data_IF_036703184881
#
_entry.id   IF_036703184881
#
_cell.length_a   1.000
_cell.length_b   1.000
_cell.length_c   1.000
_cell.angle_alpha   90.00
_cell.angle_beta   90.00
_cell.angle_gamma   90.00
#
_symmetry.space_group_name_H-M   'P 1'
#
loop_
_entity.id
_entity.type
_entity.pdbx_description
1 polymer ?
#
# COMPACT_ATOMS: atom_id res chain seq x y z
N UNK A 1 -2.01 -22.36 -15.19
CA UNK A 1 -2.75 -21.94 -14.15
C UNK A 1 -3.06 -20.77 -14.21
N UNK A 2 -4.22 -20.03 -14.08
CA UNK A 2 -4.69 -18.50 -14.28
C UNK A 2 -5.08 -18.53 -12.92
N UNK A 3 -4.19 -17.42 -12.02
CA UNK A 3 -4.56 -16.95 -10.84
C UNK A 3 -5.78 -16.29 -10.81
N UNK A 4 -6.79 -16.56 -9.69
CA UNK A 4 -7.80 -16.27 -9.67
C UNK A 4 -7.55 -14.94 -8.53
N UNK A 5 -8.24 -13.85 -8.94
CA UNK A 5 -8.36 -12.81 -7.80
C UNK A 5 -9.70 -12.88 -7.05
N UNK A 6 -10.21 -13.07 -5.80
CA UNK A 6 -11.03 -13.09 -5.25
C UNK A 6 -11.31 -12.20 -3.97
N UNK A 7 -12.66 -11.73 -4.12
CA UNK A 7 -12.85 -10.42 -3.06
C UNK A 7 -13.23 -11.16 -1.91
N UNK A 8 -12.80 -10.91 -0.59
CA UNK A 8 -13.66 -11.56 1.07
C UNK A 8 -13.72 -10.19 1.71
N UNK A 9 -15.37 -10.38 1.98
CA UNK A 9 -15.78 -9.44 2.87
C UNK A 9 -17.04 -10.10 3.29
N UNK A 10 -17.62 -9.55 4.72
CA UNK A 10 -18.17 -9.47 5.52
C UNK A 10 -19.54 -9.43 4.91
N UNK A 11 -20.52 -9.50 5.65
CA UNK A 11 -22.28 -9.26 5.00
C UNK A 11 -22.85 -8.46 5.72
N UNK A 12 -22.81 -7.72 4.47
CA UNK A 12 -23.22 -6.06 4.95
C UNK A 12 -24.98 -5.95 5.24
N UNK A 13 -25.46 -6.72 4.09
CA UNK A 13 -26.97 -7.03 4.41
C UNK A 13 -27.00 -8.24 4.34
N UNK A 14 -28.55 -8.63 5.02
CA UNK A 14 -28.90 -10.29 4.90
C UNK A 14 -28.91 -10.86 2.92
N UNK A 15 -29.36 -9.89 2.73
CA UNK A 15 -29.71 -10.31 1.02
C UNK A 15 -28.51 -10.30 0.07
N UNK A 16 -26.83 -10.02 0.67
CA UNK A 16 -25.87 -10.65 0.24
C UNK A 16 -25.26 -11.93 0.34
N UNK A 17 -26.11 -12.89 1.09
CA UNK A 17 -26.06 -14.14 0.95
C UNK A 17 -27.16 -15.16 0.63
N UNK A 18 -27.93 -14.60 0.17
CA UNK A 18 -29.14 -14.80 -0.75
C UNK A 18 -28.91 -14.94 -2.47
N UNK A 19 -29.42 -15.90 -3.20
CA UNK A 19 -29.94 -16.12 -4.33
C UNK A 19 -30.99 -15.13 -4.64
N UNK A 20 -30.74 -14.64 -5.81
CA UNK A 20 -31.68 -13.55 -6.34
C UNK A 20 -33.00 -13.74 -6.01
N UNK A 21 -33.43 -15.07 -5.94
CA UNK A 21 -34.81 -16.22 -5.97
C UNK A 21 -35.32 -15.41 -4.38
N UNK A 22 -34.46 -15.56 -3.67
CA UNK A 22 -34.53 -15.27 -1.93
C UNK A 22 -35.04 -14.18 -1.19
N UNK A 23 -34.63 -13.05 -2.27
CA UNK A 23 -34.01 -11.94 -1.91
C UNK A 23 -35.97 -11.16 -0.89
N UNK A 24 -36.62 -11.39 -2.06
CA UNK A 24 -38.15 -11.16 -1.45
C UNK A 24 -38.29 -11.72 -0.30
N UNK A 25 -37.79 -12.62 0.40
CA UNK A 25 -38.15 -13.63 1.54
C UNK A 25 -38.43 -12.41 2.63
N UNK A 26 -39.17 -12.73 3.73
CA UNK A 26 -39.53 -11.83 5.24
C UNK A 26 -37.82 -11.55 5.89
N UNK A 27 -37.88 -10.57 6.47
CA UNK A 27 -36.46 -10.62 7.27
C UNK A 27 -36.27 -11.88 8.58
N UNK A 28 -37.18 -12.28 8.96
CA UNK A 28 -37.13 -13.60 9.74
C UNK A 28 -36.46 -14.57 9.06
N UNK A 29 -36.86 -14.86 7.89
CA UNK A 29 -36.35 -15.87 7.22
C UNK A 29 -34.99 -15.69 6.68
N UNK A 30 -34.35 -14.46 6.58
CA UNK A 30 -33.16 -13.68 6.07
C UNK A 30 -32.34 -14.38 6.82
N UNK A 31 -32.53 -13.69 8.44
CA UNK A 31 -31.80 -13.95 10.04
C UNK A 31 -31.96 -15.58 10.30
N UNK A 32 -32.64 -16.37 9.68
CA UNK A 32 -32.40 -18.21 10.07
C UNK A 32 -31.09 -18.49 8.81
N UNK A 33 -31.46 -17.98 7.41
CA UNK A 33 -30.31 -18.28 6.84
C UNK A 33 -29.28 -17.99 7.16
N UNK A 34 -29.01 -16.84 7.59
CA UNK A 34 -27.92 -16.02 8.30
C UNK A 34 -26.97 -17.01 9.03
N UNK A 35 -28.20 -17.24 10.02
CA UNK A 35 -27.86 -18.20 11.31
C UNK A 35 -27.19 -19.72 10.83
N UNK A 36 -27.82 -20.03 10.16
CA UNK A 36 -27.38 -21.44 9.46
C UNK A 36 -26.20 -21.19 8.89
N UNK A 37 -25.41 -20.30 8.07
CA UNK A 37 -24.44 -20.45 7.38
C UNK A 37 -23.30 -19.82 8.20
N UNK A 38 -23.51 -18.92 9.34
CA UNK A 38 -22.70 -18.53 10.37
C UNK A 38 -22.45 -19.74 11.47
N UNK A 39 -23.29 -20.45 12.17
CA UNK A 39 -23.12 -22.35 12.62
C UNK A 39 -22.19 -23.35 11.51
N UNK A 40 -22.58 -23.27 10.04
CA UNK A 40 -21.93 -24.28 9.87
C UNK A 40 -20.87 -23.86 8.87
N UNK A 41 -19.83 -22.10 9.28
CA UNK A 41 -19.19 -21.59 8.67
C UNK A 41 -18.95 -21.91 7.25
N UNK A 42 -20.25 -22.09 6.44
CA UNK A 42 -20.94 -21.48 4.90
C UNK A 42 -20.51 -20.12 4.06
N UNK A 43 -19.37 -20.03 3.42
CA UNK A 43 -19.40 -18.83 2.61
C UNK A 43 -20.45 -18.95 1.41
N UNK A 44 -20.65 -17.66 1.10
CA UNK A 44 -21.42 -17.20 0.08
C UNK A 44 -20.61 -17.11 -1.43
N UNK A 45 -20.72 -18.14 -2.09
CA UNK A 45 -19.61 -17.85 -3.32
C UNK A 45 -20.47 -16.90 -4.40
N UNK A 46 -20.23 -15.69 -5.19
CA UNK A 46 -20.69 -15.12 -5.95
C UNK A 46 -19.81 -15.01 -7.27
N UNK A 47 -19.71 -15.31 -8.77
CA UNK A 47 -18.90 -15.08 -9.67
C UNK A 47 -19.80 -14.15 -10.55
N UNK A 48 -18.99 -12.87 -10.74
CA UNK A 48 -19.89 -11.70 -11.66
C UNK A 48 -18.81 -11.29 -12.58
N UNK A 49 -18.62 -12.06 -13.77
CA UNK A 49 -18.10 -11.69 -14.89
C UNK A 49 -16.73 -12.10 -14.94
N UNK A 50 -15.75 -11.22 -14.55
CA UNK A 50 -13.95 -11.99 -13.98
C UNK A 50 -13.77 -11.62 -13.02
N UNK A 51 -14.88 -11.23 -11.76
CA UNK A 51 -14.70 -11.09 -10.48
C UNK A 51 -15.52 -12.82 -9.66
N UNK A 52 -14.66 -12.74 -8.65
CA UNK A 52 -15.05 -14.01 -7.35
C UNK A 52 -15.20 -12.41 -6.20
N UNK A 53 -16.60 -13.30 -5.83
CA UNK A 53 -16.51 -12.04 -4.21
C UNK A 53 -17.35 -13.40 -3.57
N UNK A 54 -16.68 -13.49 -2.50
CA UNK A 54 -16.92 -14.40 -1.00
C UNK A 54 -17.60 -13.64 -0.24
N UNK A 55 -18.38 -14.30 0.42
CA UNK A 55 -19.15 -13.49 1.62
C UNK A 55 -18.67 -14.36 2.79
N UNK A 56 -18.08 -14.14 3.46
CA UNK A 56 -18.14 -14.83 5.18
C UNK A 56 -19.17 -14.29 5.47
N UNK A 57 -20.19 -15.18 6.39
CA UNK A 57 -21.57 -15.12 7.27
C UNK A 57 -20.99 -14.92 8.34
N UNK A 58 -20.57 -13.38 8.77
CA UNK A 58 -19.83 -12.79 9.83
C UNK A 58 -20.57 -11.50 9.76
N UNK A 59 -20.74 -11.09 10.75
CA UNK A 59 -21.80 -9.59 10.70
C UNK A 59 -21.39 -8.55 12.37
N UNK A 60 -20.67 -7.73 12.39
CA UNK A 60 -20.49 -7.04 13.25
C UNK A 60 -19.23 -7.53 14.11
N UNK A 61 -19.65 -7.29 15.55
CA UNK A 61 -18.68 -8.52 16.48
C UNK A 61 -18.52 -9.51 16.35
N UNK A 62 -17.17 -10.19 15.50
CA UNK A 62 -17.23 -11.30 15.82
C UNK A 62 -15.62 -11.59 16.57
N UNK A 63 -15.52 -13.20 16.70
CA UNK A 63 -13.94 -13.71 17.51
C UNK A 63 -12.95 -13.96 16.14
N UNK A 64 -11.85 -13.73 16.20
CA UNK A 64 -10.99 -14.61 16.07
C UNK A 64 -11.09 -15.98 15.68
N UNK A 65 -11.31 -16.82 16.75
CA UNK A 65 -11.30 -18.29 16.47
C UNK A 65 -12.61 -18.82 15.79
N UNK A 66 -13.38 -17.85 15.49
CA UNK A 66 -14.91 -17.72 14.84
C UNK A 66 -13.96 -17.47 12.82
N UNK A 67 -13.69 -16.65 12.57
CA UNK A 67 -12.79 -16.16 11.51
C UNK A 67 -11.78 -17.36 11.04
N UNK A 68 -11.03 -17.96 11.83
CA UNK A 68 -9.96 -19.03 11.88
C UNK A 68 -10.81 -20.14 10.96
N UNK A 69 -11.56 -20.72 11.88
CA UNK A 69 -12.60 -21.47 11.30
C UNK A 69 -13.35 -21.35 10.18
N UNK A 70 -13.79 -20.41 9.89
CA UNK A 70 -14.54 -19.96 8.72
C UNK A 70 -13.43 -20.17 7.40
N UNK A 71 -12.39 -19.13 7.37
CA UNK A 71 -11.27 -19.60 6.71
C UNK A 71 -10.30 -20.62 6.36
N UNK A 72 -10.16 -21.59 7.34
CA UNK A 72 -9.49 -22.70 7.76
C UNK A 72 -10.54 -24.07 6.59
N UNK A 73 -12.09 -23.78 6.84
CA UNK A 73 -12.99 -24.59 6.34
C UNK A 73 -13.12 -24.33 4.87
N UNK A 74 -12.94 -22.99 4.37
CA UNK A 74 -12.81 -22.48 3.33
C UNK A 74 -11.98 -22.21 2.15
N UNK A 75 -11.10 -21.51 2.60
CA UNK A 75 -10.16 -21.28 1.90
C UNK A 75 -8.50 -22.50 1.90
N UNK A 76 -8.30 -22.75 0.30
CA UNK A 76 -7.33 -23.96 0.24
C UNK A 76 -6.36 -23.28 -0.39
N UNK A 77 -4.61 -23.56 0.25
CA UNK A 77 -3.76 -23.04 -0.61
C UNK A 77 -3.84 -23.58 -1.84
N UNK A 78 -3.78 -22.55 -2.89
CA UNK A 78 -3.67 -23.02 -4.18
C UNK A 78 -3.35 -21.78 -5.01
N UNK A 79 -3.57 -21.39 -6.33
CA UNK A 79 -2.83 -20.33 -6.82
C UNK A 79 -4.18 -18.84 -6.82
N UNK A 80 -4.89 -19.07 -5.83
CA UNK A 80 -5.95 -17.70 -6.03
C UNK A 80 -4.95 -16.55 -4.82
N UNK A 81 -5.15 -15.50 -5.27
CA UNK A 81 -4.91 -14.47 -4.21
C UNK A 81 -6.37 -13.48 -4.18
N UNK A 82 -6.51 -13.50 -2.83
CA UNK A 82 -7.44 -13.12 -1.67
C UNK A 82 -7.25 -11.34 -1.53
N UNK A 83 -7.98 -10.36 -1.57
CA UNK A 83 -8.40 -9.36 -1.48
C UNK A 83 -9.23 -9.01 -0.57
N UNK A 84 -8.83 -8.04 0.73
CA UNK A 84 -9.21 -8.26 2.06
C UNK A 84 -10.37 -6.73 2.24
N UNK A 85 -11.52 -7.06 2.59
CA UNK A 85 -12.02 -5.81 2.92
C UNK A 85 -11.80 -4.87 3.99
N UNK A 86 -12.17 -3.93 4.11
CA UNK A 86 -11.97 -2.89 5.13
C UNK A 86 -12.48 -3.54 6.55
N UNK A 87 -13.16 -3.75 6.37
CA UNK A 87 -14.13 -4.35 7.90
C UNK A 87 -13.24 -6.01 8.25
N UNK A 88 -13.01 -6.68 7.42
CA UNK A 88 -11.88 -7.25 7.54
C UNK A 88 -10.25 -7.36 7.99
N UNK A 89 -9.98 -6.46 7.41
CA UNK A 89 -8.57 -5.96 7.87
C UNK A 89 -8.23 -5.44 9.35
N UNK A 90 -9.51 -5.08 9.71
CA UNK A 90 -9.52 -4.45 11.81
C UNK A 90 -9.33 -5.79 12.22
N UNK A 91 -8.99 -6.90 11.80
CA UNK A 91 -9.11 -8.26 12.36
C UNK A 91 -7.69 -8.80 12.05
N UNK A 92 -7.65 -9.97 13.14
CA UNK A 92 -6.04 -11.13 13.08
C UNK A 92 -6.46 -11.50 11.65
N UNK A 93 -6.92 -11.01 10.21
CA UNK A 93 -7.18 -11.95 8.97
C UNK A 93 -5.68 -12.41 8.53
N UNK A 94 -4.95 -11.11 8.28
CA UNK A 94 -3.45 -11.73 7.90
C UNK A 94 -2.71 -12.38 8.43
N UNK A 95 -2.51 -12.31 10.02
CA UNK A 95 -2.09 -13.52 10.77
C UNK A 95 -2.09 -14.67 10.31
N UNK A 96 -3.70 -15.25 10.77
CA UNK A 96 -4.33 -16.43 10.07
C UNK A 96 -4.08 -16.94 8.73
N UNK A 97 -3.75 -16.15 7.36
CA UNK A 97 -3.81 -16.38 6.32
C UNK A 97 -2.31 -16.48 6.18
N UNK A 98 -1.26 -15.65 6.79
CA UNK A 98 0.13 -16.23 6.64
C UNK A 98 0.17 -17.59 7.31
N UNK A 99 -0.37 -17.81 8.27
CA UNK A 99 -0.67 -19.05 9.14
C UNK A 99 -0.73 -20.22 8.14
N UNK A 100 -1.07 -19.93 7.45
CA UNK A 100 -2.20 -21.13 6.78
C UNK A 100 -1.26 -20.91 4.90
N UNK A 101 0.03 -19.92 4.97
CA UNK A 101 0.27 -19.85 3.39
C UNK A 101 -0.65 -19.44 2.35
N UNK A 102 -1.98 -18.65 2.76
CA UNK A 102 -2.77 -18.32 1.94
C UNK A 102 -1.95 -16.76 1.28
N UNK A 103 -2.12 -16.94 0.10
CA UNK A 103 -1.83 -15.28 -0.78
C UNK A 103 -2.78 -14.21 -0.65
N UNK A 104 -2.66 -13.35 -0.60
CA UNK A 104 -3.10 -12.01 -0.71
C UNK A 104 -2.99 -10.59 -0.92
N UNK A 105 -3.93 -9.82 -1.04
CA UNK A 105 -2.99 -8.59 -2.01
C UNK A 105 -2.78 -7.65 -1.14
N UNK A 106 -1.71 -7.32 -0.88
CA UNK A 106 -0.74 -5.69 -0.35
C UNK A 106 -0.56 -4.84 -0.69
N UNK A 107 -0.63 -3.49 -0.11
CA UNK A 107 -0.09 -2.32 -0.92
C UNK A 107 1.39 -1.95 -0.91
N UNK A 108 2.08 -2.86 -0.97
CA UNK A 108 3.57 -2.54 -0.63
C UNK A 108 3.67 -2.23 -1.93
N UNK A 109 3.05 -3.21 -3.24
CA UNK A 109 4.03 -3.22 -4.41
C UNK A 109 3.36 -2.28 -5.11
N UNK A 110 2.12 -1.53 -5.04
CA UNK A 110 1.43 -0.72 -5.82
C UNK A 110 2.10 0.99 -4.85
N UNK A 111 2.41 0.90 -3.68
CA UNK A 111 3.23 2.42 -3.30
C UNK A 111 4.57 2.09 -3.40
N UNK A 112 5.15 1.33 -3.92
CA UNK A 112 6.55 1.22 -4.50
C UNK A 112 5.61 1.70 -6.13
N UNK A 113 5.33 1.11 -6.77
CA UNK A 113 5.10 1.81 -7.91
C UNK A 113 4.34 3.39 -8.51
N UNK A 114 3.37 3.64 -7.56
CA UNK A 114 3.07 5.12 -7.51
C UNK A 114 4.04 6.09 -6.49
N UNK A 115 5.57 5.16 -6.45
CA UNK A 115 6.53 6.45 -5.53
C UNK A 115 7.02 7.28 -6.76
N UNK A 116 7.02 7.34 -7.63
CA UNK A 116 7.43 8.26 -8.52
C UNK A 116 6.51 9.62 -8.63
N UNK A 117 5.63 9.05 -9.18
CA UNK A 117 4.12 10.25 -9.14
C UNK A 117 3.80 10.99 -7.88
N UNK A 118 4.12 10.38 -6.52
CA UNK A 118 4.50 10.77 -5.18
C UNK A 118 5.46 11.81 -4.78
N UNK A 119 6.65 11.03 -5.42
CA UNK A 119 7.71 12.19 -5.37
C UNK A 119 7.43 13.45 -6.66
N UNK A 120 6.72 13.56 -7.67
CA UNK A 120 6.18 14.71 -8.42
C UNK A 120 5.01 15.69 -7.87
N UNK A 121 3.87 14.58 -7.25
CA UNK A 121 3.32 15.38 -6.75
C UNK A 121 3.82 16.31 -5.27
N UNK A 122 4.77 15.47 -4.47
CA UNK A 122 5.44 16.64 -3.91
C UNK A 122 6.19 17.48 -3.88
N UNK A 123 6.91 17.68 -5.36
CA UNK A 123 7.26 18.62 -5.83
C UNK A 123 6.73 20.18 -6.29
N UNK A 124 5.31 19.03 -7.19
CA UNK A 124 4.19 20.26 -7.36
C UNK A 124 3.65 20.87 -5.99
N UNK A 125 3.51 20.46 -4.49
CA UNK A 125 3.00 20.77 -3.65
C UNK A 125 4.14 21.68 -3.09
N UNK A 126 5.02 21.46 -3.09
CA UNK A 126 6.40 22.41 -2.42
C UNK A 126 6.84 23.05 -3.65
N UNK A 127 5.91 23.56 -4.61
CA UNK A 127 6.07 24.39 -6.13
C UNK A 127 7.77 24.48 -7.00
N UNK A 128 8.26 22.95 -6.56
CA UNK A 128 9.74 23.04 -7.34
C UNK A 128 9.59 21.98 -8.47
N UNK A 129 10.53 21.71 -9.06
CA UNK A 129 10.43 20.54 -9.92
C UNK A 129 11.24 19.71 -9.23
N UNK A 130 11.21 18.03 -10.08
CA UNK A 130 11.04 17.16 -8.80
C UNK A 130 13.00 16.79 -9.01
N UNK A 131 13.84 17.24 -10.25
CA UNK A 131 14.70 17.63 -10.62
C UNK A 131 15.75 18.60 -9.31
N UNK A 132 15.11 19.36 -8.30
CA UNK A 132 15.52 19.91 -7.48
C UNK A 132 15.47 18.99 -6.13
N UNK A 133 15.34 17.80 -6.32
CA UNK A 133 14.86 17.46 -4.99
C UNK A 133 16.16 16.60 -4.90
N UNK A 134 16.53 16.58 -3.36
CA UNK A 134 17.62 15.80 -2.13
C UNK A 134 16.63 14.57 -1.96
N UNK A 135 16.98 13.43 -2.50
CA UNK A 135 15.87 12.01 -1.85
C UNK A 135 17.21 11.29 -1.30
N UNK A 136 16.34 10.44 -0.16
CA UNK A 136 17.80 9.77 0.64
C UNK A 136 16.21 8.17 0.88
N UNK A 137 17.05 6.98 0.32
CA UNK A 137 16.33 6.19 0.90
C UNK A 137 16.90 5.05 0.98
N UNK A 138 16.15 4.50 2.08
CA UNK A 138 16.64 3.14 3.03
C UNK A 138 16.15 2.06 2.44
N UNK A 139 17.30 0.93 2.33
CA UNK A 139 16.41 -0.08 1.32
C UNK A 139 17.93 -1.36 2.03
N UNK A 140 17.20 -2.08 2.19
CA UNK A 140 18.08 -3.57 2.94
C UNK A 140 18.39 -4.35 1.72
N UNK A 141 16.80 -4.75 0.96
CA UNK A 141 17.28 -5.89 -0.60
C UNK A 141 17.11 -5.22 -1.81
N UNK A 142 18.32 -5.59 -2.42
CA UNK A 142 18.69 -5.46 -3.79
C UNK A 142 18.05 -6.17 -4.77
N UNK A 143 16.17 -6.29 -4.24
CA UNK A 143 15.40 -6.94 -5.56
C UNK A 143 15.54 -6.43 -6.79
N UNK A 144 14.77 -6.81 -7.92
CA UNK A 144 15.19 -6.32 -9.20
C UNK A 144 13.87 -5.05 -9.35
N UNK A 145 13.12 -5.04 -8.57
CA UNK A 145 11.86 -3.75 -8.13
C UNK A 145 12.45 -2.71 -7.70
N UNK A 146 13.25 -2.56 -6.33
CA UNK A 146 14.25 -2.01 -5.47
C UNK A 146 15.35 -1.44 -6.10
N UNK A 147 16.03 -1.95 -6.94
CA UNK A 147 16.97 -1.67 -7.87
C UNK A 147 16.51 -0.68 -9.18
N UNK A 148 15.37 -1.38 -10.08
CA UNK A 148 14.60 -1.05 -10.86
C UNK A 148 14.18 0.77 -10.53
N UNK A 149 13.68 1.27 -9.38
CA UNK A 149 13.06 1.90 -8.90
C UNK A 149 14.16 3.06 -8.27
N UNK A 150 15.41 2.57 -7.98
CA UNK A 150 16.35 3.46 -7.41
C UNK A 150 17.02 3.96 -9.12
N UNK A 151 17.31 3.06 -9.65
CA UNK A 151 17.57 3.60 -11.17
C UNK A 151 16.82 4.97 -11.64
N UNK A 152 15.17 4.94 -11.66
CA UNK A 152 14.27 5.65 -11.82
C UNK A 152 14.24 7.23 -11.33
N UNK A 153 14.42 6.79 -9.74
CA UNK A 153 14.59 7.94 -8.88
C UNK A 153 15.83 8.57 -9.19
N UNK A 154 16.83 8.07 -9.42
CA UNK A 154 18.24 8.58 -9.57
C UNK A 154 18.44 9.71 -11.19
N UNK A 155 17.37 8.88 -11.77
CA UNK A 155 17.38 9.62 -13.24
C UNK A 155 16.71 11.57 -13.05
N UNK A 156 15.64 11.35 -12.13
CA UNK A 156 14.77 12.66 -11.77
C UNK A 156 15.16 12.92 -11.07
N UNK A 157 15.90 13.20 -9.71
CA UNK A 157 16.31 14.05 -9.02
C UNK A 157 17.78 14.59 -8.73
N UNK A 158 18.21 15.39 -8.07
CA UNK A 158 19.38 15.99 -8.30
C UNK A 158 20.05 15.41 -7.52
N UNK A 159 19.69 14.88 -6.32
CA UNK A 159 21.20 14.21 -5.21
C UNK A 159 20.17 12.87 -4.70
N UNK A 160 20.85 11.80 -5.37
CA UNK A 160 20.36 10.74 -4.38
C UNK A 160 21.23 10.07 -3.67
N UNK A 161 20.53 9.73 -2.08
CA UNK A 161 21.99 9.04 -0.97
C UNK A 161 20.89 7.81 -0.96
N UNK A 162 21.79 6.40 -0.88
CA UNK A 162 21.56 5.29 -0.73
C UNK A 162 22.06 5.13 0.86
N UNK A 163 20.99 4.48 1.71
CA UNK A 163 21.47 3.98 2.49
C UNK A 163 20.79 2.46 3.55
N UNK A 164 21.97 1.55 3.35
CA UNK A 164 21.68 -0.01 3.32
C UNK A 164 22.53 -0.12 4.68
N UNK A 165 22.56 -1.09 5.54
CA UNK A 165 23.20 -1.84 6.37
C UNK A 165 24.77 -2.62 5.56
N UNK A 166 24.15 -3.12 4.54
CA UNK A 166 25.13 -3.73 3.23
C UNK A 166 24.88 -3.38 2.33
N UNK A 167 25.46 -2.20 1.82
CA UNK A 167 25.49 -0.94 0.38
C UNK A 167 26.58 -1.77 -0.36
N UNK A 168 27.53 -3.29 0.05
CA UNK A 168 27.94 -3.86 -1.51
C UNK A 168 26.99 -4.52 -2.10
N UNK A 169 25.58 -4.80 -1.62
CA UNK A 169 24.69 -5.41 -2.43
C UNK A 169 24.38 -4.06 -4.09
N UNK A 170 24.87 -2.75 -3.62
CA UNK A 170 24.47 -2.12 -4.64
C UNK A 170 25.48 -1.74 -5.88
N UNK A 171 26.75 -2.45 -5.46
CA UNK A 171 27.96 -1.98 -6.53
C UNK A 171 27.69 -1.96 -7.76
N UNK A 172 27.04 -3.08 -8.25
CA UNK A 172 26.67 -2.90 -9.72
C UNK A 172 25.72 -2.11 -10.31
N UNK A 173 24.86 -1.35 -9.39
CA UNK A 173 24.02 -0.81 -9.58
C UNK A 173 24.41 0.60 -9.49
N UNK A 174 25.75 1.15 -8.86
CA UNK A 174 26.42 2.14 -8.86
C UNK A 174 27.16 2.04 -9.58
N UNK A 175 28.10 1.34 -10.10
CA UNK A 175 28.76 1.25 -11.49
C UNK A 175 28.04 1.10 -12.94
N UNK A 176 26.83 0.93 -13.21
CA UNK A 176 25.57 0.47 -14.30
C UNK A 176 25.30 2.37 -14.45
N UNK A 177 25.11 2.98 -12.89
CA UNK A 177 24.02 3.97 -12.88
C UNK A 177 25.48 5.45 -13.11
N UNK A 178 27.11 5.23 -13.05
CA UNK A 178 28.05 6.56 -13.23
C UNK A 178 28.51 5.96 -14.65
N UNK A 179 28.71 4.43 -15.18
CA UNK A 179 29.11 4.43 -16.45
C UNK A 179 28.23 4.46 -17.92
N UNK A 180 27.31 4.11 -17.71
CA UNK A 180 25.86 4.72 -18.42
C UNK A 180 25.12 5.98 -18.66
N UNK A 181 24.96 6.26 -17.50
CA UNK A 181 24.03 7.42 -17.35
C UNK A 181 25.03 8.39 -17.04
N UNK A 182 25.86 8.69 -16.27
CA UNK A 182 27.24 9.24 -15.75
C UNK A 182 26.11 9.86 -14.42
N UNK A 183 25.10 9.34 -13.27
CA UNK A 183 24.84 9.54 -12.45
C UNK A 183 25.42 8.82 -11.49
N UNK A 184 26.29 10.06 -10.49
CA UNK A 184 26.65 9.59 -8.77
C UNK A 184 25.88 9.66 -7.83
N UNK A 185 25.81 8.24 -7.29
CA UNK A 185 24.84 8.08 -6.25
C UNK A 185 26.05 8.22 -4.72
N UNK A 186 25.47 9.00 -3.91
CA UNK A 186 25.99 8.74 -2.22
C UNK A 186 25.67 7.09 -1.70
N UNK A 187 26.46 6.64 -1.30
CA UNK A 187 26.13 5.46 -0.27
C UNK A 187 26.67 5.38 1.40
N UNK A 188 25.88 5.00 2.42
CA UNK A 188 26.02 5.21 3.95
C UNK A 188 25.67 4.50 4.30
N UNK A 189 26.30 3.58 5.33
CA UNK A 189 25.75 2.42 6.00
C UNK A 189 25.85 3.27 7.61
N UNK A 190 26.35 4.63 7.56
CA UNK A 190 26.17 5.09 9.26
C UNK A 190 24.02 5.80 9.30
N UNK A 191 24.27 4.66 10.48
CA UNK A 191 23.04 4.74 11.48
C UNK A 191 22.94 6.61 11.76
N UNK A 192 23.72 6.99 12.89
CA UNK A 192 23.71 8.23 13.38
C UNK A 192 23.26 9.37 12.34
N UNK A 193 24.33 9.44 11.32
CA UNK A 193 23.77 10.69 10.95
C UNK A 193 23.47 10.53 9.39
N UNK A 194 23.25 9.30 8.96
CA UNK A 194 22.88 9.16 7.54
C UNK A 194 21.51 9.89 6.97
N UNK A 195 20.41 10.22 8.42
CA UNK A 195 19.31 11.15 8.05
C UNK A 195 18.67 11.85 8.46
N UNK A 196 20.45 12.55 9.45
CA UNK A 196 20.01 14.18 9.88
C UNK A 196 19.74 15.33 9.25
N UNK A 197 19.87 14.87 8.00
CA UNK A 197 20.50 15.76 6.97
C UNK A 197 19.12 15.41 5.86
N UNK A 198 18.59 14.72 5.90
CA UNK A 198 17.39 14.31 5.06
C UNK A 198 16.17 14.81 4.58
N UNK A 199 16.03 15.29 3.80
CA UNK A 199 14.84 16.50 3.50
C UNK A 199 13.52 15.48 2.87
N UNK A 200 13.70 14.46 2.16
CA UNK A 200 12.98 13.55 1.79
C UNK A 200 13.62 12.01 1.87
N UNK A 201 12.75 11.31 2.23
CA UNK A 201 13.35 9.64 3.19
C UNK A 201 12.34 8.87 2.61
N UNK A 202 12.96 8.07 1.24
CA UNK A 202 12.11 6.58 1.39
C UNK A 202 12.02 5.68 2.03
N UNK A 203 11.52 5.07 2.62
CA UNK A 203 11.31 3.88 3.50
C UNK A 203 11.27 2.62 2.55
N UNK A 204 11.79 1.95 2.13
CA UNK A 204 11.71 0.38 0.78
C UNK A 204 11.40 -0.92 1.99
N UNK A 205 12.00 -0.97 3.09
CA UNK A 205 11.90 -2.22 3.75
C UNK A 205 12.58 -2.10 5.06
N UNK A 206 12.34 -0.70 5.55
CA UNK A 206 12.91 -0.92 7.41
C UNK A 206 11.41 -0.94 8.12
N UNK A 207 11.63 -1.84 9.33
CA UNK A 207 10.51 -1.60 9.89
C UNK A 207 10.73 -0.30 11.39
N UNK A 208 9.45 0.00 11.57
CA UNK A 208 9.15 0.86 12.62
C UNK A 208 10.24 0.89 13.39
N UNK A 209 10.56 -0.19 14.31
CA UNK A 209 11.47 -0.11 15.22
C UNK A 209 12.64 0.38 14.58
N UNK A 210 13.34 -0.57 13.23
CA UNK A 210 14.32 0.17 13.01
C UNK A 210 14.94 1.37 12.51
N UNK A 211 13.65 1.43 11.57
CA UNK A 211 13.73 3.33 11.13
C UNK A 211 13.91 4.17 12.66
N UNK A 212 13.52 4.15 13.35
CA UNK A 212 13.07 4.66 14.73
C UNK A 212 14.83 4.83 15.69
N UNK A 213 15.55 4.14 15.36
CA UNK A 213 17.31 3.43 15.93
C UNK A 213 18.07 4.75 14.69
N UNK A 214 17.49 5.27 13.73
CA UNK A 214 18.04 6.65 12.79
C UNK A 214 18.01 7.75 14.11
N UNK A 215 18.72 8.40 13.68
CA UNK A 215 18.82 9.67 13.73
C UNK A 215 17.56 10.35 12.60
N UNK A 216 16.59 11.15 12.99
CA UNK A 216 15.92 11.11 11.66
C UNK A 216 16.16 12.80 11.39
N UNK A 217 15.65 13.57 10.37
CA UNK A 217 15.32 15.36 10.05
C UNK A 217 14.34 15.61 10.60
N UNK A 218 14.19 16.05 11.88
CA UNK A 218 12.97 16.43 12.48
C UNK A 218 12.05 17.07 11.32
N UNK A 219 12.41 17.67 10.41
CA UNK A 219 11.53 18.28 9.33
C UNK A 219 11.47 17.65 7.91
N UNK A 220 11.99 16.27 7.56
CA UNK A 220 11.57 15.01 7.06
C UNK A 220 10.37 15.26 6.45
N UNK A 221 10.27 14.53 5.13
CA UNK A 221 8.86 13.97 5.00
C UNK A 221 9.32 12.63 4.58
N UNK A 222 8.61 11.85 5.26
CA UNK A 222 9.15 10.29 4.74
C UNK A 222 8.16 9.58 4.28
N UNK A 223 8.29 8.90 3.02
CA UNK A 223 7.49 7.95 2.59
C UNK A 223 7.39 6.85 2.35
N UNK A 224 6.83 6.08 3.31
CA UNK A 224 6.69 4.32 3.51
C UNK A 224 6.51 3.85 2.53
N UNK A 225 7.16 2.50 1.93
CA UNK A 225 6.60 1.60 0.57
C UNK A 225 6.23 0.72 1.75
N UNK A 226 6.49 0.31 2.76
CA UNK A 226 6.08 -0.93 3.83
C UNK A 226 5.10 -1.53 3.98
N UNK A 227 5.04 -2.76 4.27
CA UNK A 227 3.32 -3.43 4.18
C UNK A 227 3.33 -2.36 5.21
N UNK A 228 3.90 -2.45 6.22
CA UNK A 228 3.00 -1.99 7.80
C UNK A 228 3.18 -0.28 7.89
N UNK A 229 2.46 0.56 8.65
CA UNK A 229 2.49 1.60 8.59
C UNK A 229 3.83 2.03 9.65
N UNK A 230 4.29 3.01 9.80
CA UNK A 230 5.48 3.22 10.76
C UNK A 230 4.94 4.52 11.15
N UNK A 231 5.23 4.86 12.09
CA UNK A 231 5.35 5.96 13.21
C UNK A 231 6.68 6.01 13.72
N UNK A 232 7.13 8.02 13.37
CA UNK A 232 8.49 8.12 14.02
C UNK A 232 8.19 8.97 15.42
N UNK A 233 8.71 8.21 16.10
CA UNK A 233 8.79 8.20 17.72
C UNK A 233 9.37 9.68 18.18
N UNK A 234 10.37 10.26 17.85
CA UNK A 234 11.24 11.37 18.32
C UNK A 234 10.16 12.80 18.53
N UNK A 235 10.00 13.14 19.69
CA UNK A 235 9.79 13.93 20.69
C UNK A 235 9.53 15.55 19.74
N UNK A 236 10.69 15.36 18.69
CA UNK A 236 10.88 16.64 17.93
C UNK A 236 10.79 16.31 16.87
N UNK A 237 10.13 15.81 15.98
CA UNK A 237 9.84 15.26 14.90
C UNK A 237 8.50 16.11 14.49
N UNK A 238 8.67 17.33 13.88
CA UNK A 238 7.61 17.91 12.90
C UNK A 238 7.36 17.42 11.72
N UNK A 239 8.00 16.74 11.11
CA UNK A 239 7.66 16.61 9.87
C UNK A 239 6.43 16.09 9.21
N UNK A 240 6.59 15.17 8.11
CA UNK A 240 5.52 14.48 7.46
C UNK A 240 5.81 13.24 7.53
N UNK A 241 4.93 11.55 7.82
CA UNK A 241 5.03 10.81 7.54
C UNK A 241 3.95 10.42 6.54
N UNK A 242 4.09 9.54 5.60
CA UNK A 242 3.03 9.23 4.21
C UNK A 242 3.24 7.72 4.45
N UNK A 243 2.39 7.51 4.74
CA UNK A 243 2.19 5.83 4.74
C UNK A 243 1.29 5.02 3.81
N UNK A 244 0.83 5.92 3.23
CA UNK A 244 -0.63 5.80 1.90
C UNK A 244 -0.87 6.52 1.01
N UNK A 245 -1.33 6.09 0.28
CA UNK A 245 -2.07 7.04 -1.04
C UNK A 245 -3.38 7.35 -1.07
N UNK A 246 -3.96 8.45 -1.27
CA UNK A 246 -5.66 8.33 -1.57
C UNK A 246 -5.73 8.77 -3.34
N UNK A 247 -5.62 8.07 -3.67
CA UNK A 247 -5.82 7.37 -5.27
C UNK A 247 -7.42 8.01 -5.92
N UNK A 248 -7.03 8.69 -7.59
CA UNK A 248 -8.65 9.16 -7.81
C UNK A 248 -8.06 7.83 -9.49
N UNK A 249 -8.79 6.66 -9.62
CA UNK A 249 -8.96 5.95 -10.67
C UNK A 249 -9.39 5.81 -11.64
N UNK A 250 -9.35 5.45 -12.90
CA UNK A 250 -10.42 5.87 -14.04
C UNK A 250 -11.63 5.55 -14.08
N UNK A 251 -12.33 6.12 -14.33
CA UNK A 251 -13.65 6.10 -14.60
C UNK A 251 -14.38 4.31 -14.48
N UNK A 252 -13.90 4.00 -16.14
CA UNK A 252 -14.14 2.25 -16.03
C UNK A 252 -13.63 1.43 -15.46
N UNK A 253 -12.25 1.43 -14.53
CA UNK A 253 -12.23 1.14 -13.08
C UNK A 253 -13.15 1.27 -12.39
N UNK A 254 -13.55 2.27 -11.62
CA UNK A 254 -14.68 2.20 -10.74
C UNK A 254 -16.15 1.80 -10.90
N UNK A 255 -16.62 2.24 -11.90
CA UNK A 255 -17.84 1.58 -13.14
C UNK A 255 -17.65 0.29 -12.43
N UNK A 256 -16.57 -0.60 -12.99
CA UNK A 256 -16.97 -2.39 -12.70
C UNK A 256 -16.68 -2.76 -11.08
N UNK A 257 -15.83 -1.98 -10.29
CA UNK A 257 -16.00 -2.24 -9.15
C UNK A 257 -17.13 -2.01 -8.38
N UNK A 258 -17.99 -0.76 -8.87
CA UNK A 258 -19.56 -0.46 -8.30
C UNK A 258 -20.50 -1.74 -9.07
N UNK A 259 -20.64 -1.87 -9.80
CA UNK A 259 -21.07 -2.95 -10.20
C UNK A 259 -21.11 -4.39 -9.60
N UNK A 260 -20.14 -4.76 -9.64
CA UNK A 260 -19.75 -5.82 -8.48
C UNK A 260 -20.47 -5.86 -7.24
N UNK A 261 -20.33 -4.82 -6.91
CA UNK A 261 -21.21 -3.83 -5.42
C UNK A 261 -19.85 -4.30 -4.31
N UNK A 262 -18.56 -3.69 -4.82
CA UNK A 262 -17.41 -4.27 -3.69
C UNK A 262 -16.54 -2.88 -3.42
N UNK A 263 -16.70 -1.50 -4.48
CA UNK A 263 -16.00 -0.08 -4.56
C UNK A 263 -15.82 0.24 -2.70
N UNK A 264 -16.99 0.45 -2.48
CA UNK A 264 -17.14 0.75 -1.02
C UNK A 264 -16.72 -0.04 0.13
N UNK A 265 -16.31 -1.59 -0.37
CA UNK A 265 -16.35 -2.17 1.31
C UNK A 265 -14.71 -1.98 1.18
N UNK A 266 -13.75 -1.86 0.40
CA UNK A 266 -12.23 -2.02 -0.04
C UNK A 266 -11.62 -0.26 0.14
N UNK A 267 -9.99 -0.60 0.54
CA UNK A 267 -9.32 0.42 -0.06
C UNK A 267 -9.30 0.89 -1.53
N UNK A 268 -9.51 2.07 -1.95
CA UNK A 268 -8.78 2.34 -3.46
C UNK A 268 -7.45 1.65 -3.52
N UNK A 269 -6.73 1.80 -2.83
CA UNK A 269 -5.47 1.80 -3.40
C UNK A 269 -5.08 -0.24 -3.63
N UNK A 270 -5.83 -0.94 -2.61
CA UNK A 270 -6.37 -2.29 -2.35
C UNK A 270 -6.53 -2.75 -3.96
N UNK A 271 -7.46 -1.81 -3.95
CA UNK A 271 -8.31 -2.09 -5.44
C UNK A 271 -7.85 -2.16 -6.38
N UNK A 272 -7.30 -0.81 -6.57
CA UNK A 272 -5.94 -0.99 -7.81
C UNK A 272 -4.93 -2.00 -8.17
N UNK A 273 -4.34 -2.65 -6.47
CA UNK A 273 -3.03 -3.39 -6.48
C UNK A 273 -4.12 -5.02 -7.20
N UNK A 274 -5.04 -4.73 -6.77
CA UNK A 274 -5.89 -6.27 -7.42
C UNK A 274 -5.87 -6.40 -8.45
N UNK A 275 -5.91 -5.46 -9.28
CA UNK A 275 -6.11 -5.16 -10.75
C UNK A 275 -4.39 -5.50 -11.31
N UNK A 276 -3.04 -4.78 -10.81
CA UNK A 276 -2.02 -5.31 -11.19
C UNK A 276 -1.45 -6.77 -10.57
N UNK A 277 -1.78 -7.10 -9.73
CA UNK A 277 -1.25 -8.86 -9.27
C UNK A 277 -2.22 -9.71 -10.53
N UNK A 278 -3.15 -9.31 -11.42
CA UNK A 278 -3.46 -9.90 -12.55
C UNK A 278 -2.36 -10.23 -13.33
N UNK A 279 -1.53 -9.53 -13.50
CA UNK A 279 -0.51 -9.32 -15.02
C UNK A 279 0.92 -9.41 -14.45
N UNK A 280 1.65 -10.51 -13.22
CA UNK A 280 2.38 -10.41 -12.93
C UNK A 280 3.92 -9.85 -13.17
N UNK A 281 3.94 -8.69 -13.97
CA UNK A 281 4.89 -8.17 -14.36
C UNK A 281 4.55 -6.68 -13.60
N UNK A 282 6.11 -6.39 -12.95
CA UNK A 282 6.47 -5.34 -12.19
C UNK A 282 6.68 -4.27 -13.08
N UNK A 283 7.29 -4.41 -14.28
CA UNK A 283 7.85 -3.27 -15.18
C UNK A 283 6.67 -3.00 -16.64
N UNK A 284 6.08 -4.13 -16.88
CA UNK A 284 4.46 -3.55 -17.41
C UNK A 284 3.33 -3.55 -16.72
N UNK A 285 3.67 -3.36 -15.09
CA UNK A 285 2.07 -2.62 -14.42
C UNK A 285 3.03 -1.13 -14.21
N UNK A 286 4.34 -1.09 -14.50
CA UNK A 286 4.87 0.74 -13.91
C UNK A 286 4.47 1.29 -15.11
N UNK A 287 5.11 0.56 -16.37
CA UNK A 287 4.48 1.42 -17.56
C UNK A 287 2.81 1.45 -17.69
N UNK A 288 2.09 0.68 -17.50
CA UNK A 288 0.35 1.11 -17.31
C UNK A 288 0.25 2.20 -16.67
N UNK A 289 0.55 2.36 -15.06
CA UNK A 289 0.53 3.19 -14.68
C UNK A 289 0.13 4.97 -15.15
N UNK A 290 1.48 4.70 -16.14
CA UNK A 290 1.42 6.19 -16.31
C UNK A 290 0.77 6.44 -17.67
N UNK A 291 -0.14 5.43 -18.80
CA UNK A 291 -1.26 5.24 -19.32
C UNK A 291 -2.60 5.23 -18.69
N UNK A 292 -2.39 4.57 -17.39
CA UNK A 292 -3.67 4.44 -17.14
C UNK A 292 -4.72 5.43 -16.26
N UNK A 293 -3.70 6.56 -16.30
CA UNK A 293 -4.09 7.38 -15.59
C UNK A 293 -4.56 7.88 -14.26
N UNK A 294 -4.22 7.18 -13.45
CA UNK A 294 -4.31 7.09 -11.90
C UNK A 294 -3.28 8.19 -11.23
N UNK A 295 -4.05 8.86 -10.73
CA UNK A 295 -3.57 9.96 -9.76
C UNK A 295 -3.80 10.30 -8.41
N UNK A 296 -2.80 10.89 -7.75
CA UNK A 296 -2.75 11.06 -6.04
C UNK A 296 -3.57 12.03 -6.02
N UNK A 297 -3.78 12.19 -5.25
CA UNK A 297 -5.28 12.90 -4.55
C UNK A 297 -4.50 13.60 -3.43
N UNK A 298 -4.03 13.22 -2.41
CA UNK A 298 -3.69 13.08 -1.17
C UNK A 298 -2.86 12.18 -0.46
N UNK A 299 -2.24 12.22 0.57
CA UNK A 299 -1.26 11.44 1.63
C UNK A 299 -2.20 11.11 2.58
N UNK A 300 -1.67 9.48 3.00
CA UNK A 300 -2.34 9.20 4.36
C UNK A 300 -0.98 9.40 5.21
N UNK A 301 -1.49 9.62 6.42
CA UNK A 301 -0.71 9.59 7.18
C UNK A 301 -1.33 8.49 8.90
N UNK A 302 -0.17 8.75 9.43
CA UNK A 302 -1.17 8.12 10.85
C UNK A 302 -2.27 8.59 11.03
N UNK A 303 -2.52 10.02 11.15
CA UNK A 303 -4.03 10.33 11.82
C UNK A 303 -5.06 10.56 10.46
N UNK A 304 -4.48 10.32 9.21
CA UNK A 304 -5.54 9.98 8.36
C UNK A 304 -4.82 10.35 7.01
N UNK A 305 -5.75 11.34 6.45
CA UNK A 305 -5.77 12.11 5.08
C UNK A 305 -5.36 13.09 5.83
N UNK A 306 -3.87 13.80 4.41
CA UNK A 306 -3.21 14.81 5.04
C UNK A 306 -3.08 15.78 3.78
N UNK A 307 -4.12 16.43 3.65
CA UNK A 307 -4.62 16.75 2.40
C UNK A 307 -3.73 17.95 2.02
N UNK A 308 -3.64 18.63 0.59
CA UNK A 308 -3.05 19.74 0.04
C UNK A 308 -2.64 20.82 1.20
N UNK A 309 -3.87 21.23 1.46
CA UNK A 309 -3.49 22.68 2.98
C UNK A 309 -2.22 22.51 3.98
N UNK A 310 -2.97 21.36 4.31
CA UNK A 310 -2.09 20.44 5.86
C UNK A 310 -0.52 20.57 5.23
N UNK A 311 -0.29 19.34 4.23
CA UNK A 311 0.70 19.59 3.67
C UNK A 311 1.58 20.91 3.61
N UNK A 312 1.09 21.97 2.81
CA UNK A 312 1.76 23.10 2.34
C UNK A 312 1.84 23.93 3.93
N UNK A 313 0.78 24.09 4.75
CA UNK A 313 0.99 24.20 6.20
C UNK A 313 2.27 23.59 7.03
N UNK A 314 2.34 22.60 7.00
CA UNK A 314 3.49 21.65 7.39
C UNK A 314 5.01 22.41 7.25
N UNK A 315 5.21 22.14 5.49
CA UNK A 315 6.25 22.55 4.95
C UNK A 315 6.77 23.61 4.90
N UNK A 316 5.35 24.94 5.10
CA UNK A 316 5.93 26.20 5.62
C UNK A 316 6.57 26.64 6.77
N UNK A 317 6.01 25.83 7.67
CA UNK A 317 6.41 25.82 9.08
C UNK A 317 8.50 25.55 8.93
N UNK A 318 7.94 24.56 8.55
CA UNK A 318 9.56 23.56 8.22
C UNK A 318 10.58 24.47 7.45
N UNK A 319 10.24 24.82 6.56
CA UNK A 319 10.96 25.82 6.03
C UNK A 319 11.60 27.23 6.61
N UNK A 320 10.57 27.61 7.47
CA UNK A 320 11.26 28.69 8.21
C UNK A 320 11.72 28.48 9.62
N UNK A 321 11.62 27.36 10.16
CA UNK A 321 12.57 27.33 10.89
C UNK A 321 14.08 26.49 10.27
N UNK A 322 14.28 26.33 8.99
CA UNK A 322 15.46 26.00 8.70
C UNK A 322 16.44 27.50 8.56
N UNK A 323 15.74 28.74 8.19
CA UNK A 323 16.02 29.98 8.33
C UNK A 323 16.60 30.72 9.50
N UNK A 324 16.28 29.89 10.67
CA UNK A 324 16.77 30.59 11.83
C UNK A 324 17.63 29.96 12.59
N UNK A 325 18.16 28.15 11.68
CA UNK A 325 19.27 27.73 12.17
C UNK A 325 20.46 28.35 11.55
#
# INVERSE_FOLDING_TARGET
MNKKIIYLKEVDSYDDILKKEYKKLPLFFKKIIFLFKNIFNIVTKKSEEEYNVWIIPIKEKYSNDKLEKILKKNLKINNNIYVISKELEKSNIYEIMDMYGIKYVIEEKVKKLLLISGLEYIAKLKKKDINSLDVTILVKDNSDINLFLIEEIAKLVKNLKIVSINIYKFRKLEEKLYNELGIAIQFSNSYKKSLERANIIINFDYSEIEINEYNICNNAIIINCTKDNIKIKSRLFEGININSYDINMNKEIVNTFKKINIYENYNKLILYASIIEKDNDFLVSYNDIEESKVSIIDFIGNKGIINNEEFKNITKKLDKNKKKE
#
